data_IF_168304081857
#
_entry.id   IF_168304081857
#
_cell.length_a   1.000
_cell.length_b   1.000
_cell.length_c   1.000
_cell.angle_alpha   90.00
_cell.angle_beta   90.00
_cell.angle_gamma   90.00
#
_symmetry.space_group_name_H-M   'P 1'
#
loop_
_entity.id
_entity.type
_entity.pdbx_description
1 polymer ?
#
# COMPACT_ATOMS: atom_id res chain seq x y z
N UNK A 1 -1.07 -0.69 4.05
CA UNK A 1 -2.48 -1.04 2.67
C UNK A 1 -3.62 -2.10 3.38
N UNK A 2 -3.14 -3.58 3.43
CA UNK A 2 -4.01 -4.82 3.32
C UNK A 2 -5.31 -4.30 4.81
N UNK A 3 -4.19 -3.64 5.45
CA UNK A 3 -4.92 -3.34 7.21
C UNK A 3 -5.86 -2.13 6.94
N UNK A 4 -5.50 -0.86 6.37
CA UNK A 4 -6.31 -0.11 6.60
C UNK A 4 -7.84 -0.30 5.45
N UNK A 5 -7.57 -1.59 4.60
CA UNK A 5 -8.30 -1.32 3.57
C UNK A 5 -9.31 -2.62 4.00
N UNK A 6 -8.87 -3.09 5.04
CA UNK A 6 -9.73 -3.99 5.86
C UNK A 6 -10.96 -3.16 6.94
N UNK A 7 -10.39 -2.02 7.42
CA UNK A 7 -11.09 -0.89 8.35
C UNK A 7 -11.96 -0.72 7.46
N UNK A 8 -11.33 0.15 6.00
CA UNK A 8 -12.41 0.86 5.15
C UNK A 8 -13.61 0.07 4.83
N UNK A 9 -14.01 -1.05 4.75
CA UNK A 9 -15.01 -2.26 4.66
C UNK A 9 -15.83 -1.67 3.72
N UNK A 10 -14.77 -1.53 1.90
CA UNK A 10 -15.76 -0.99 0.83
C UNK A 10 -16.10 -2.38 0.62
N UNK A 11 -16.91 -2.87 -0.17
CA UNK A 11 -17.94 -3.79 -0.43
C UNK A 11 -18.15 -3.89 -1.95
N UNK A 12 -17.56 -2.79 -2.79
CA UNK A 12 -17.85 -2.80 -4.48
C UNK A 12 -16.33 -2.83 -5.08
N UNK A 13 -16.04 -2.93 -6.33
CA UNK A 13 -14.78 -3.16 -6.95
C UNK A 13 -14.43 -1.31 -6.73
N UNK A 14 -15.38 -0.76 -7.35
CA UNK A 14 -15.88 1.03 -7.76
C UNK A 14 -14.95 1.35 -6.71
N UNK A 15 -15.93 0.96 -5.50
CA UNK A 15 -15.14 2.18 -4.00
C UNK A 15 -13.84 1.13 -3.44
N UNK A 16 -13.54 0.16 -3.50
CA UNK A 16 -12.64 -0.56 -3.20
C UNK A 16 -11.15 -0.40 -4.57
N UNK A 17 -11.37 0.44 -5.69
CA UNK A 17 -10.20 0.90 -6.38
C UNK A 17 -10.47 2.14 -5.94
N UNK A 18 -11.17 3.14 -6.26
CA UNK A 18 -11.19 4.44 -5.48
C UNK A 18 -10.48 4.56 -4.51
N UNK A 19 -11.35 4.26 -3.39
CA UNK A 19 -10.23 4.23 -2.04
C UNK A 19 -8.57 3.55 -2.04
N UNK A 20 -8.50 2.50 -2.40
CA UNK A 20 -6.88 2.10 -2.93
C UNK A 20 -5.89 3.42 -3.31
N UNK A 21 -6.77 3.91 -4.43
CA UNK A 21 -6.02 5.03 -4.69
C UNK A 21 -5.80 6.32 -4.07
N UNK A 22 -6.73 6.75 -3.20
CA UNK A 22 -6.49 8.30 -2.36
C UNK A 22 -5.33 7.51 -1.11
N UNK A 23 -5.91 6.03 -0.66
CA UNK A 23 -4.66 5.47 0.02
C UNK A 23 -3.56 5.58 0.09
N UNK A 24 -2.86 5.49 -1.47
CA UNK A 24 -1.69 5.68 -1.83
C UNK A 24 -0.93 6.58 -1.80
N UNK A 25 -1.74 7.76 -2.29
CA UNK A 25 -1.35 9.10 -1.82
C UNK A 25 -1.23 9.37 -0.56
N UNK A 26 -1.44 8.25 0.76
CA UNK A 26 -1.21 9.20 1.63
C UNK A 26 0.07 8.52 2.28
N UNK A 27 0.89 7.91 2.03
CA UNK A 27 2.05 6.82 2.10
C UNK A 27 3.48 7.81 1.67
N UNK A 28 4.03 8.36 2.73
CA UNK A 28 5.48 8.62 2.17
C UNK A 28 6.53 8.00 1.61
N UNK A 29 7.08 8.73 1.00
CA UNK A 29 8.23 7.88 0.20
C UNK A 29 9.43 6.96 1.02
N UNK A 30 9.84 7.82 2.45
CA UNK A 30 10.50 6.75 3.40
C UNK A 30 9.69 5.73 3.89
N UNK A 31 8.15 5.77 3.86
CA UNK A 31 7.75 4.50 4.70
C UNK A 31 7.66 3.44 3.04
N UNK A 32 7.58 3.84 2.40
CA UNK A 32 7.62 3.21 0.80
C UNK A 32 9.05 2.49 0.43
N UNK A 33 10.05 3.81 0.87
CA UNK A 33 11.53 2.73 0.72
C UNK A 33 11.81 1.84 2.18
N UNK A 34 11.19 1.85 3.07
CA UNK A 34 11.26 0.91 4.32
C UNK A 34 10.57 -0.58 3.85
N UNK A 35 9.39 0.10 3.30
CA UNK A 35 8.47 -1.43 2.66
C UNK A 35 9.21 -2.34 1.91
N UNK A 36 10.11 -1.67 0.73
CA UNK A 36 10.72 -2.55 -0.10
C UNK A 36 11.93 -3.11 0.46
N UNK A 37 12.75 -2.43 1.25
CA UNK A 37 14.17 -3.01 2.35
C UNK A 37 13.69 -3.82 2.89
N UNK A 38 12.56 -3.64 3.79
CA UNK A 38 12.15 -5.03 4.75
C UNK A 38 11.28 -6.12 4.56
N UNK A 39 10.74 -5.81 3.02
CA UNK A 39 10.06 -6.94 2.59
C UNK A 39 11.02 -7.38 1.03
N UNK A 40 11.84 -7.38 1.67
CA UNK A 40 13.24 -8.17 0.81
C UNK A 40 12.82 -7.50 -0.79
N UNK A 41 12.42 -6.59 -1.42
CA UNK A 41 11.94 -6.26 -2.99
C UNK A 41 13.34 -5.22 -3.35
N UNK A 42 14.05 -4.65 -2.37
CA UNK A 42 15.28 -3.46 -2.33
C UNK A 42 16.37 -4.39 -2.73
N UNK A 43 16.15 -6.20 -2.33
CA UNK A 43 17.72 -6.70 -2.73
C UNK A 43 17.97 -6.87 -4.19
N UNK A 44 19.13 -6.14 -4.13
CA UNK A 44 20.16 -6.00 -4.88
C UNK A 44 20.64 -7.91 -5.67
N UNK A 45 20.50 -8.30 -6.39
CA UNK A 45 21.08 -9.88 -6.42
C UNK A 45 22.02 -10.01 -7.71
N UNK A 46 23.50 -9.35 -6.99
CA UNK A 46 24.96 -9.10 -7.30
C UNK A 46 24.97 -10.55 -8.24
#
# INVERSE_FOLDING_TARGET
IKHWMRQAQKRTVEDTWRHIGHLVETIEATECNNYFANAGYASVKT
#
